data_IF_522639814101
#
_entry.id   IF_522639814101
#
_cell.length_a   1.000
_cell.length_b   1.000
_cell.length_c   1.000
_cell.angle_alpha   90.00
_cell.angle_beta   90.00
_cell.angle_gamma   90.00
#
_symmetry.space_group_name_H-M   'P 1'
#
loop_
_entity.id
_entity.type
_entity.pdbx_description
1 polymer ?
#
# COMPACT_ATOMS: atom_id res chain seq x y z
N UNK A 1 -14.31 -4.43 -29.26
CA UNK A 1 -15.21 -4.53 -28.09
C UNK A 1 -14.70 -4.41 -26.75
N UNK A 2 -13.71 -5.52 -26.70
CA UNK A 2 -12.76 -5.53 -25.57
C UNK A 2 -11.72 -4.13 -25.25
N UNK A 3 -11.16 -3.32 -26.19
CA UNK A 3 -10.32 -2.39 -25.91
C UNK A 3 -11.30 -0.93 -25.56
N UNK A 4 -12.76 -1.01 -25.62
CA UNK A 4 -13.72 -0.19 -25.09
C UNK A 4 -14.33 -0.60 -24.19
N UNK A 5 -14.19 -1.78 -23.64
CA UNK A 5 -14.49 -2.12 -22.08
C UNK A 5 -13.23 -1.95 -20.92
N UNK A 6 -12.10 -2.23 -21.72
CA UNK A 6 -10.96 -2.05 -20.91
C UNK A 6 -10.80 -0.47 -20.50
N UNK A 7 -11.06 0.21 -21.34
CA UNK A 7 -11.02 2.05 -21.53
C UNK A 7 -11.85 2.29 -20.42
N UNK A 8 -12.90 1.93 -20.44
CA UNK A 8 -14.10 2.73 -19.36
C UNK A 8 -14.07 2.05 -18.44
N UNK A 9 -13.56 0.94 -17.81
CA UNK A 9 -13.08 0.18 -16.15
C UNK A 9 -11.41 0.88 -15.94
N UNK A 10 -10.69 1.49 -16.90
CA UNK A 10 -9.59 2.38 -16.57
C UNK A 10 -10.06 3.80 -16.13
N UNK A 11 -11.04 4.34 -17.07
CA UNK A 11 -11.53 5.67 -17.27
C UNK A 11 -12.18 5.79 -15.53
N UNK A 12 -13.01 4.74 -15.32
CA UNK A 12 -13.64 4.87 -13.70
C UNK A 12 -13.11 4.80 -12.36
N UNK A 13 -11.85 3.94 -12.94
CA UNK A 13 -10.58 3.72 -11.52
C UNK A 13 -10.13 5.05 -11.51
N UNK A 14 -9.91 5.64 -12.81
CA UNK A 14 -9.02 7.14 -12.28
C UNK A 14 -10.12 7.93 -11.91
N UNK A 15 -11.38 7.95 -11.76
CA UNK A 15 -11.99 8.83 -11.45
C UNK A 15 -12.41 8.45 -10.09
N UNK A 16 -12.53 7.45 -9.16
CA UNK A 16 -12.57 7.13 -8.23
C UNK A 16 -11.88 7.78 -7.08
N UNK A 17 -12.96 8.02 -6.00
CA UNK A 17 -12.05 9.07 -4.88
C UNK A 17 -11.22 8.64 -4.32
N UNK A 18 -10.65 7.13 -4.22
CA UNK A 18 -9.84 6.56 -3.24
C UNK A 18 -8.32 6.89 -4.40
N UNK A 19 -8.58 6.32 -5.96
CA UNK A 19 -7.18 6.52 -6.65
C UNK A 19 -6.85 8.39 -6.57
N UNK A 20 -7.67 9.39 -6.63
CA UNK A 20 -7.91 10.94 -6.88
C UNK A 20 -7.00 10.99 -5.22
N UNK A 21 -7.36 10.37 -4.32
CA UNK A 21 -6.91 10.48 -2.81
C UNK A 21 -5.33 9.89 -2.83
N UNK A 22 -4.84 8.93 -3.24
CA UNK A 22 -4.03 8.04 -3.35
C UNK A 22 -2.86 9.03 -4.55
N UNK A 23 -3.14 9.70 -5.43
CA UNK A 23 -2.23 10.32 -6.05
C UNK A 23 -2.22 11.69 -5.71
N UNK A 24 -2.87 11.86 -4.45
CA UNK A 24 -2.70 13.46 -3.59
C UNK A 24 -1.55 13.49 -2.48
N UNK A 25 -1.41 12.04 -2.13
CA UNK A 25 -0.56 11.57 -0.82
C UNK A 25 0.90 11.27 -1.53
N UNK A 26 1.11 10.89 -2.95
CA UNK A 26 2.02 10.61 -3.75
C UNK A 26 3.20 11.62 -3.35
N UNK A 27 3.22 12.60 -3.30
CA UNK A 27 4.24 13.89 -3.12
C UNK A 27 4.51 13.95 -1.16
N UNK A 28 3.42 13.42 -0.37
CA UNK A 28 3.51 13.48 0.71
C UNK A 28 4.52 12.65 0.87
N UNK A 29 4.28 11.45 0.47
CA UNK A 29 5.04 9.70 0.57
C UNK A 29 6.33 9.96 -0.18
N UNK A 30 6.69 10.58 -1.21
CA UNK A 30 7.78 11.20 -1.55
C UNK A 30 8.73 11.72 -0.62
N UNK A 31 8.52 13.09 -0.15
CA UNK A 31 8.90 13.59 0.84
C UNK A 31 9.53 12.88 2.02
N UNK A 32 8.40 12.11 2.67
CA UNK A 32 8.95 11.40 3.71
C UNK A 32 10.15 10.23 3.55
N UNK A 33 9.51 9.37 2.12
CA UNK A 33 10.45 8.21 1.72
C UNK A 33 12.10 8.93 1.37
N UNK A 34 12.52 9.90 1.04
CA UNK A 34 13.39 10.86 0.94
C UNK A 34 13.87 10.87 2.68
N UNK A 35 13.18 11.32 3.50
CA UNK A 35 13.68 11.45 4.77
C UNK A 35 14.24 9.90 5.42
N UNK A 36 13.41 9.36 5.41
CA UNK A 36 13.36 7.46 5.85
C UNK A 36 14.49 6.47 5.00
N UNK A 37 14.50 6.45 3.91
CA UNK A 37 14.92 5.21 2.96
C UNK A 37 16.70 6.32 2.69
N UNK A 38 17.84 5.91 3.21
CA UNK A 38 18.78 6.67 2.88
C UNK A 38 19.10 6.11 1.56
N UNK A 39 20.10 7.45 1.16
CA UNK A 39 20.52 6.61 -0.67
C UNK A 39 19.73 6.79 -1.88
N UNK A 40 18.04 7.15 -1.55
CA UNK A 40 17.21 7.25 -2.77
C UNK A 40 18.16 8.02 -3.96
N UNK A 41 17.91 7.28 -5.02
CA UNK A 41 18.15 8.46 -6.24
C UNK A 41 16.76 8.77 -7.01
N UNK A 42 15.86 7.59 -7.37
CA UNK A 42 15.48 7.32 -8.04
C UNK A 42 14.08 7.05 -7.52
N UNK A 43 12.46 7.24 -7.07
CA UNK A 43 11.13 6.98 -7.10
C UNK A 43 10.28 6.46 -8.21
N UNK A 44 10.08 5.34 -8.83
CA UNK A 44 8.91 5.05 -9.93
C UNK A 44 7.49 4.57 -9.22
N UNK A 45 6.69 5.36 -9.71
CA UNK A 45 5.58 4.31 -9.93
C UNK A 45 4.77 4.23 -11.10
N UNK A 46 5.84 4.21 -12.21
CA UNK A 46 5.08 3.85 -13.19
C UNK A 46 6.24 4.44 -14.68
N UNK A 47 5.92 3.39 -15.56
CA UNK A 47 6.90 3.89 -16.40
C UNK A 47 6.44 4.61 -17.97
N UNK A 48 7.26 5.25 -18.08
CA UNK A 48 7.06 5.87 -19.05
C UNK A 48 7.40 5.26 -20.64
N UNK A 49 6.37 4.83 -21.73
CA UNK A 49 5.95 4.44 -22.75
C UNK A 49 6.57 5.63 -23.67
N UNK A 50 7.20 5.32 -24.72
CA UNK A 50 8.18 5.52 -25.66
C UNK A 50 6.83 5.91 -26.95
N UNK A 51 6.10 7.12 -26.78
CA UNK A 51 5.16 7.17 -28.28
C UNK A 51 5.24 8.50 -28.32
N UNK A 52 4.41 8.77 -29.47
CA UNK A 52 4.33 10.14 -29.94
C UNK A 52 4.07 11.22 -29.22
N UNK A 53 2.85 10.92 -28.00
CA UNK A 53 3.08 11.31 -26.80
C UNK A 53 3.93 10.87 -25.64
N UNK A 54 4.14 11.95 -24.85
CA UNK A 54 4.54 11.31 -23.54
C UNK A 54 3.61 10.64 -22.43
N UNK A 55 3.15 9.51 -22.63
CA UNK A 55 2.42 8.50 -22.05
C UNK A 55 3.17 8.04 -20.65
N UNK A 56 2.74 8.22 -19.31
CA UNK A 56 3.13 7.27 -18.39
C UNK A 56 2.08 6.26 -18.17
N UNK A 57 2.62 4.79 -18.13
CA UNK A 57 1.68 3.73 -17.83
C UNK A 57 2.20 3.34 -16.24
N UNK A 58 1.64 3.55 -15.41
CA UNK A 58 1.66 3.34 -13.88
C UNK A 58 2.43 1.77 -14.07
N UNK A 59 2.90 1.04 -12.71
CA UNK A 59 3.39 -0.28 -12.40
C UNK A 59 2.11 -1.12 -12.46
N UNK A 60 0.66 -0.79 -13.01
CA UNK A 60 -0.23 -1.73 -13.00
C UNK A 60 -0.54 -3.07 -13.31
N UNK A 61 0.51 -3.83 -13.86
CA UNK A 61 0.49 -5.24 -14.06
C UNK A 61 1.42 -5.97 -13.07
N UNK A 62 2.38 -5.56 -12.07
CA UNK A 62 3.28 -5.29 -11.27
C UNK A 62 2.40 -5.28 -9.50
N UNK A 63 1.34 -4.11 -9.65
CA UNK A 63 0.48 -4.23 -8.57
C UNK A 63 -0.61 -5.35 -8.48
N UNK A 64 -1.14 -5.04 -9.44
CA UNK A 64 -2.26 -6.11 -9.99
C UNK A 64 -2.03 -7.71 -9.94
N UNK A 65 -0.93 -8.04 -9.85
CA UNK A 65 0.02 -9.36 -9.90
C UNK A 65 1.16 -9.45 -8.62
N UNK A 66 1.46 -8.66 -8.28
CA UNK A 66 2.65 -8.70 -7.51
C UNK A 66 2.39 -7.78 -6.49
N UNK A 67 1.71 -6.97 -5.99
CA UNK A 67 1.86 -5.98 -4.99
C UNK A 67 3.15 -4.88 -4.92
N UNK A 68 2.97 -4.27 -6.30
CA UNK A 68 4.16 -3.33 -6.44
C UNK A 68 3.59 -2.33 -7.02
N UNK A 69 3.72 -1.09 -5.86
CA UNK A 69 2.92 0.04 -6.07
C UNK A 69 4.02 0.91 -6.54
N UNK A 70 5.37 0.82 -6.10
CA UNK A 70 6.58 1.98 -6.65
C UNK A 70 8.02 1.16 -6.20
N UNK A 71 8.81 1.52 -6.66
CA UNK A 71 10.03 1.06 -7.16
C UNK A 71 10.78 2.10 -6.89
N UNK A 72 12.15 1.56 -5.26
CA UNK A 72 13.39 2.81 -5.34
C UNK A 72 14.47 2.36 -6.12
N UNK A 73 14.96 3.22 -6.86
CA UNK A 73 16.49 3.36 -7.00
C UNK A 73 17.58 3.78 -6.14
N UNK A 74 18.45 3.05 -5.69
CA UNK A 74 19.76 3.81 -4.74
C UNK A 74 20.25 4.17 -5.47
N UNK A 75 21.14 4.88 -4.89
CA UNK A 75 22.58 5.45 -5.63
C UNK A 75 23.59 4.87 -5.95
N UNK A 76 23.40 3.96 -5.10
CA UNK A 76 24.50 2.17 -5.49
C UNK A 76 24.37 1.67 -6.62
N UNK A 77 22.82 1.80 -6.80
CA UNK A 77 21.98 1.20 -8.15
C UNK A 77 21.15 0.12 -7.83
N UNK A 78 20.79 -0.38 -6.53
CA UNK A 78 20.22 -1.06 -6.00
C UNK A 78 18.71 -0.96 -6.16
N UNK A 79 18.22 -1.59 -5.91
CA UNK A 79 16.50 -1.25 -6.30
C UNK A 79 15.89 -1.99 -4.93
N UNK A 80 14.08 -1.40 -4.12
CA UNK A 80 13.69 -1.94 -3.12
C UNK A 80 12.06 -1.42 -4.24
N UNK A 81 11.36 -2.23 -3.78
CA UNK A 81 10.37 -2.50 -3.99
C UNK A 81 9.12 -2.35 -2.70
N UNK A 82 8.36 -1.54 -3.18
CA UNK A 82 7.41 -1.41 -2.01
C UNK A 82 5.81 -1.25 -2.57
N UNK A 83 4.83 -1.82 -1.57
CA UNK A 83 3.49 -1.74 -1.72
C UNK A 83 3.13 -0.78 -0.85
N UNK A 84 2.10 0.34 -1.24
CA UNK A 84 1.26 1.50 -0.75
C UNK A 84 0.03 1.30 -0.25
N UNK A 85 0.02 1.43 1.45
CA UNK A 85 -1.40 2.18 1.48
C UNK A 85 -1.76 3.39 1.91
N UNK A 86 -2.32 4.51 1.24
CA UNK A 86 -2.92 5.43 2.11
C UNK A 86 -4.43 5.18 2.51
N UNK A 87 -4.80 5.70 3.74
CA UNK A 87 -5.96 5.78 4.33
C UNK A 87 -6.45 7.40 5.23
N UNK A 88 -7.27 7.56 4.69
CA UNK A 88 -7.96 9.35 5.32
C UNK A 88 -7.56 9.23 6.81
N UNK A 89 -7.55 10.29 7.25
CA UNK A 89 -7.74 10.91 8.57
C UNK A 89 -8.95 10.25 9.31
N UNK A 90 -10.30 10.04 9.07
CA UNK A 90 -11.08 9.68 9.56
C UNK A 90 -11.28 7.90 9.95
N UNK A 91 -10.24 7.54 9.63
CA UNK A 91 -9.72 6.14 9.88
C UNK A 91 -8.62 5.92 10.74
N UNK A 92 -8.13 7.24 11.32
CA UNK A 92 -6.85 7.12 12.04
C UNK A 92 -6.97 6.40 13.47
N UNK A 93 -8.06 6.65 14.17
CA UNK A 93 -8.61 5.80 14.98
C UNK A 93 -8.28 4.58 15.61
N UNK A 94 -8.11 3.75 14.14
CA UNK A 94 -8.13 2.59 13.91
C UNK A 94 -6.94 1.56 14.47
N UNK A 95 -5.69 2.72 14.10
CA UNK A 95 -4.38 2.48 14.27
C UNK A 95 -3.73 0.73 14.20
N UNK A 96 -4.68 0.46 12.60
CA UNK A 96 -4.25 -0.90 12.13
C UNK A 96 -3.52 -1.01 10.92
N UNK A 97 -2.71 -1.54 10.57
CA UNK A 97 -2.33 -2.13 9.26
C UNK A 97 -3.43 -3.24 8.54
N UNK A 98 -3.48 -3.37 7.35
CA UNK A 98 -4.59 -4.20 6.58
C UNK A 98 -3.94 -4.34 5.24
N UNK A 99 -4.14 -5.95 5.14
CA UNK A 99 -3.66 -6.51 3.54
C UNK A 99 -4.77 -7.46 3.40
N UNK A 100 -5.28 -6.83 1.91
CA UNK A 100 -6.11 -7.66 0.96
C UNK A 100 -5.92 -8.84 1.16
N UNK A 101 -7.12 -9.92 1.69
CA UNK A 101 -6.64 -11.62 1.81
C UNK A 101 -7.70 -12.28 0.71
N UNK A 102 -8.95 -11.50 0.32
CA UNK A 102 -9.07 -11.99 -0.68
C UNK A 102 -9.71 -10.59 -1.59
N UNK A 103 -9.44 -10.27 -2.57
CA UNK A 103 -9.77 -9.41 -3.76
C UNK A 103 -11.28 -9.68 -3.72
N UNK A 104 -11.76 -11.03 -4.53
CA UNK A 104 -13.28 -10.90 -4.41
C UNK A 104 -13.53 -12.07 -3.23
N UNK A 105 -14.18 -12.30 -2.29
CA UNK A 105 -13.78 -13.38 -1.87
C UNK A 105 -15.20 -14.24 -2.09
N UNK A 106 -15.91 -13.48 -3.12
CA UNK A 106 -17.43 -14.31 -3.62
C UNK A 106 -16.64 -16.05 -4.48
N UNK A 107 -15.57 -15.32 -5.28
CA UNK A 107 -14.78 -16.26 -6.10
C UNK A 107 -13.31 -16.76 -5.79
N UNK A 108 -13.23 -16.30 -4.42
CA UNK A 108 -12.55 -17.09 -3.93
C UNK A 108 -11.01 -16.35 -4.24
N UNK A 109 -11.06 -15.23 -4.82
CA UNK A 109 -9.99 -15.03 -5.36
C UNK A 109 -8.77 -14.37 -4.17
N UNK A 110 -7.61 -14.71 -4.72
CA UNK A 110 -6.62 -14.32 -3.77
C UNK A 110 -6.33 -12.72 -3.62
N UNK A 111 -5.82 -12.23 -2.69
CA UNK A 111 -5.49 -10.85 -2.25
C UNK A 111 -4.05 -10.74 -2.14
N UNK A 112 -3.32 -9.93 -2.11
CA UNK A 112 -2.19 -9.16 -1.42
C UNK A 112 -1.71 -10.09 -0.57
N UNK A 113 -2.36 -10.53 0.63
CA UNK A 113 -1.75 -10.92 1.63
C UNK A 113 -0.91 -12.92 1.23
N UNK A 114 -1.31 -13.22 -0.47
CA UNK A 114 -0.87 -14.21 -1.00
C UNK A 114 -0.19 -13.90 -2.29
N UNK A 115 -0.33 -12.62 -2.86
CA UNK A 115 0.35 -12.36 -3.82
C UNK A 115 1.63 -11.04 -3.67
N UNK A 116 1.74 -10.98 -3.01
CA UNK A 116 2.60 -9.72 -2.35
C UNK A 116 3.89 -10.15 -2.30
N UNK A 117 5.06 -9.77 -3.54
CA UNK A 117 6.39 -9.98 -3.11
C UNK A 117 7.30 -8.57 -2.98
N UNK A 118 6.96 -7.51 -2.57
CA UNK A 118 7.78 -6.42 -1.80
C UNK A 118 8.52 -6.56 -0.58
N UNK A 119 9.41 -6.11 -0.84
CA UNK A 119 10.42 -5.68 -0.08
C UNK A 119 9.67 -4.80 1.49
N UNK A 120 9.19 -3.69 0.64
CA UNK A 120 9.08 -2.79 1.74
C UNK A 120 7.02 -2.70 1.68
N UNK A 121 6.58 -2.75 2.93
CA UNK A 121 5.19 -2.10 2.86
C UNK A 121 4.77 -1.21 3.64
N UNK A 122 3.83 0.23 2.60
CA UNK A 122 4.00 1.35 3.54
C UNK A 122 2.46 1.40 4.17
N UNK A 123 2.21 1.65 5.14
CA UNK A 123 0.82 1.91 5.49
C UNK A 123 0.50 3.09 6.42
N UNK A 124 -0.05 4.46 6.09
CA UNK A 124 -0.24 5.30 6.37
C UNK A 124 -1.48 5.66 6.65
N UNK A 125 -1.93 6.62 7.96
CA UNK A 125 -3.42 7.46 8.11
C UNK A 125 -2.59 8.92 7.67
N UNK A 126 -3.59 9.64 6.39
CA UNK A 126 -3.01 11.26 5.93
C UNK A 126 -3.66 11.64 6.94
N UNK A 127 -2.98 13.31 7.58
CA UNK A 127 -3.64 14.22 8.47
C UNK A 127 -4.48 14.69 7.21
N UNK A 128 -5.45 15.32 8.53
CA UNK A 128 -6.88 15.77 8.31
C UNK A 128 -6.66 16.82 7.02
N UNK A 129 -5.26 17.86 7.13
CA UNK A 129 -4.85 18.84 5.69
C UNK A 129 -4.36 17.96 4.77
N UNK A 130 -4.36 16.29 4.74
CA UNK A 130 -3.87 15.92 3.29
C UNK A 130 -2.10 16.36 3.04
N UNK A 131 -1.17 17.17 4.09
CA UNK A 131 0.07 17.28 3.92
C UNK A 131 1.10 16.46 4.86
N UNK A 132 0.56 15.72 5.56
CA UNK A 132 1.68 14.72 6.47
C UNK A 132 0.72 13.65 6.73
N UNK A 133 1.09 12.48 7.59
CA UNK A 133 0.54 11.55 7.81
C UNK A 133 1.02 11.42 9.05
N UNK A 134 -0.30 11.33 10.12
CA UNK A 134 -0.89 11.52 11.54
C UNK A 134 -0.30 10.25 12.11
N UNK A 135 -0.30 9.28 11.73
CA UNK A 135 0.23 7.65 12.00
C UNK A 135 0.71 7.07 10.80
N UNK A 136 1.88 6.54 10.26
CA UNK A 136 2.55 5.69 9.77
C UNK A 136 3.33 4.63 10.15
N UNK A 137 3.78 3.76 9.25
CA UNK A 137 4.87 2.57 9.27
C UNK A 137 5.61 2.21 8.01
N UNK A 138 6.56 1.79 8.09
CA UNK A 138 7.53 1.54 7.01
C UNK A 138 7.83 0.08 7.60
N UNK A 139 7.31 -1.04 6.86
CA UNK A 139 7.65 -2.86 7.35
C UNK A 139 8.81 -3.27 6.16
N UNK A 140 9.66 -3.95 7.17
CA UNK A 140 10.04 -5.01 6.19
C UNK A 140 9.29 -6.46 6.35
N UNK A 141 8.75 -6.12 4.99
CA UNK A 141 7.89 -7.18 4.77
C UNK A 141 8.38 -8.79 4.55
N UNK A 142 9.41 -8.78 3.96
CA UNK A 142 9.97 -9.94 4.52
C UNK A 142 10.22 -10.68 5.85
N UNK A 143 10.71 -9.94 6.73
CA UNK A 143 10.17 -10.23 8.53
C UNK A 143 9.15 -9.94 8.49
N UNK A 144 8.71 -9.45 7.95
CA UNK A 144 6.73 -9.39 8.28
C UNK A 144 6.05 -10.95 8.48
N UNK A 145 6.28 -11.42 6.95
CA UNK A 145 6.15 -12.63 6.66
C UNK A 145 6.69 -13.86 7.36
N UNK A 146 8.31 -13.66 7.68
CA UNK A 146 8.12 -15.00 8.79
C UNK A 146 8.04 -14.52 9.91
N UNK A 147 7.80 -13.82 11.02
CA UNK A 147 7.30 -13.59 11.94
C UNK A 147 6.06 -14.01 12.06
N UNK A 148 4.85 -13.47 11.36
CA UNK A 148 3.54 -14.02 10.89
C UNK A 148 3.74 -15.40 10.76
N UNK A 149 4.30 -16.35 10.06
CA UNK A 149 4.32 -17.36 9.80
C UNK A 149 5.17 -18.27 11.29
N UNK A 150 5.54 -17.63 11.97
CA UNK A 150 6.46 -18.29 13.50
C UNK A 150 4.82 -17.68 14.06
N UNK A 151 3.81 -17.16 14.49
CA UNK A 151 2.50 -17.05 15.02
C UNK A 151 3.11 -15.66 16.23
N UNK A 152 4.20 -14.98 15.29
CA UNK A 152 4.62 -13.75 16.54
C UNK A 152 4.00 -12.61 16.38
N UNK A 153 2.92 -12.49 14.98
CA UNK A 153 1.63 -11.04 15.02
C UNK A 153 0.48 -11.81 14.57
N UNK A 154 -0.50 -11.17 15.73
CA UNK A 154 -1.69 -11.67 15.62
C UNK A 154 -2.28 -10.84 14.25
N UNK A 155 -3.07 -11.87 13.80
CA UNK A 155 -3.71 -11.17 12.59
C UNK A 155 -5.13 -11.76 12.55
N UNK A 156 -5.91 -10.76 12.40
CA UNK A 156 -7.05 -10.90 12.68
C UNK A 156 -8.16 -10.81 11.15
N UNK A 157 -8.66 -11.93 11.07
CA UNK A 157 -9.41 -11.86 9.86
C UNK A 157 -10.74 -11.46 10.05
N UNK A 158 -10.91 -10.35 8.47
CA UNK A 158 -12.22 -9.74 8.91
C UNK A 158 -12.60 -9.60 7.18
N UNK A 159 -14.03 -10.89 7.67
CA UNK A 159 -14.64 -10.94 6.36
C UNK A 159 -15.66 -10.02 5.86
N UNK A 160 -16.60 -10.05 4.87
CA UNK A 160 -17.55 -9.45 4.65
C UNK A 160 -18.00 -9.91 5.56
N UNK A 161 -20.02 -8.99 5.96
CA UNK A 161 -19.58 -7.70 5.52
C UNK A 161 -19.48 -6.11 6.57
N UNK A 162 -18.65 -6.92 7.58
CA UNK A 162 -18.21 -5.94 8.60
C UNK A 162 -17.04 -4.55 7.49
N UNK A 163 -17.00 -4.82 6.44
CA UNK A 163 -16.11 -4.03 5.82
C UNK A 163 -16.22 -3.46 4.86
N UNK A 164 -17.51 -3.54 4.42
CA UNK A 164 -18.01 -3.14 2.77
C UNK A 164 -17.99 -1.69 2.90
N UNK A 165 -16.80 -1.32 2.08
CA UNK A 165 -16.83 0.13 1.18
C UNK A 165 -17.58 0.47 1.14
N UNK A 166 -18.12 1.75 1.42
CA UNK A 166 -19.65 2.58 0.72
C UNK A 166 -19.31 2.30 -0.53
N UNK A 167 -17.98 2.69 -1.19
CA UNK A 167 -18.00 2.17 -2.68
C UNK A 167 -18.55 0.64 -3.48
N UNK A 168 -18.59 -0.36 -2.52
CA UNK A 168 -19.34 -1.59 -2.95
C UNK A 168 -17.43 -2.41 -3.43
N UNK A 169 -16.82 -2.02 -2.65
CA UNK A 169 -15.16 -3.05 -2.28
C UNK A 169 -15.51 -4.45 -1.96
N UNK A 170 -15.38 -5.16 -2.61
CA UNK A 170 -15.79 -6.83 -1.78
C UNK A 170 -14.60 -7.22 -1.15
N UNK A 171 -13.49 -6.86 -0.95
CA UNK A 171 -12.01 -7.27 -0.79
C UNK A 171 -12.67 -7.80 0.92
N UNK A 172 -12.24 -8.99 1.06
CA UNK A 172 -11.65 -9.16 2.63
C UNK A 172 -10.42 -8.79 3.19
N UNK A 173 -10.02 -8.53 4.25
CA UNK A 173 -8.90 -8.20 5.03
C UNK A 173 -8.65 -9.05 5.91
N UNK A 174 -6.84 -8.80 6.18
CA UNK A 174 -6.38 -9.28 7.65
C UNK A 174 -6.24 -7.99 8.12
N UNK A 175 -5.99 -7.57 9.50
CA UNK A 175 -5.58 -6.57 10.01
C UNK A 175 -4.85 -7.06 11.11
N UNK A 176 -3.95 -6.09 11.61
CA UNK A 176 -3.11 -6.28 12.72
C UNK A 176 -2.65 -4.92 13.29
N UNK A 177 -2.66 -5.06 15.03
CA UNK A 177 -2.42 -3.32 15.49
C UNK A 177 -1.26 -2.75 15.55
N UNK A 178 -0.95 -1.28 14.59
CA UNK A 178 0.17 -0.69 14.42
C UNK A 178 1.15 -1.11 15.94
N UNK A 179 0.84 -0.35 16.76
CA UNK A 179 1.88 -0.36 18.08
C UNK A 179 2.04 -1.82 18.87
N UNK A 180 1.36 -3.13 18.47
CA UNK A 180 1.97 -4.13 18.71
C UNK A 180 3.05 -5.49 17.93
N UNK A 181 3.50 -4.57 16.67
CA UNK A 181 3.90 -4.85 15.83
C UNK A 181 5.33 -5.24 16.25
N UNK A 182 6.05 -6.50 15.87
CA UNK A 182 7.30 -6.53 16.76
C UNK A 182 8.49 -5.42 15.75
N UNK A 183 9.35 -4.81 16.53
CA UNK A 183 10.21 -4.06 16.74
C UNK A 183 10.81 -4.66 15.44
N UNK A 184 11.36 -6.36 15.18
CA UNK A 184 12.46 -6.18 13.87
C UNK A 184 11.58 -6.21 12.76
N UNK A 185 9.85 -5.30 12.50
CA UNK A 185 9.32 -5.50 11.20
C UNK A 185 9.22 -4.66 10.66
N UNK A 186 9.54 -3.61 11.96
CA UNK A 186 9.53 -1.91 11.59
C UNK A 186 10.95 -0.97 10.97
N UNK A 187 10.67 -0.64 10.26
CA UNK A 187 11.96 0.05 8.95
C UNK A 187 12.27 1.47 9.91
N UNK A 188 10.82 2.02 9.57
CA UNK A 188 10.66 3.48 10.28
C UNK A 188 9.41 3.92 10.79
N UNK A 189 8.83 4.32 11.60
CA UNK A 189 7.73 4.89 11.60
C UNK A 189 7.64 6.23 12.77
N UNK A 190 6.40 6.63 12.62
CA UNK A 190 5.62 8.16 13.49
C UNK A 190 5.23 7.80 14.83
N UNK A 191 4.68 6.71 15.25
CA UNK A 191 4.25 6.18 16.42
C UNK A 191 5.21 6.08 17.57
N UNK A 192 5.00 6.72 18.62
CA UNK A 192 5.71 6.54 19.97
C UNK A 192 5.05 4.88 20.15
N UNK A 193 6.13 4.18 21.06
CA UNK A 193 5.39 2.99 21.98
C UNK A 193 5.03 4.23 22.87
N UNK A 194 3.47 3.81 23.23
CA UNK A 194 3.19 4.15 24.46
C UNK A 194 3.50 2.81 25.18
N UNK A 195 4.45 3.02 26.11
CA UNK A 195 4.66 2.33 27.42
C UNK A 195 3.30 2.07 28.40
N UNK A 196 2.88 0.63 28.26
CA UNK A 196 1.65 0.55 28.94
C UNK A 196 2.67 0.22 30.01
#
# INVERSE_FOLDING_TARGET
MVQRIARKNEDSFERNWRRKFERRMHPVADNLYWEIIPGIKDILRGYRLRTALPLIVELGPLDKELGIDVIFTLDNGMRLTCQEKFNQHTFSYKKNATVEYENDPIRGKPGDWFTMITQLYFFGFASKDEKSFDLWVLFDWPRTVWRTVKGNIPWELKPQPEYRAEDGAMASFVRTFIPHLPKSCILATNFRETTL
#
